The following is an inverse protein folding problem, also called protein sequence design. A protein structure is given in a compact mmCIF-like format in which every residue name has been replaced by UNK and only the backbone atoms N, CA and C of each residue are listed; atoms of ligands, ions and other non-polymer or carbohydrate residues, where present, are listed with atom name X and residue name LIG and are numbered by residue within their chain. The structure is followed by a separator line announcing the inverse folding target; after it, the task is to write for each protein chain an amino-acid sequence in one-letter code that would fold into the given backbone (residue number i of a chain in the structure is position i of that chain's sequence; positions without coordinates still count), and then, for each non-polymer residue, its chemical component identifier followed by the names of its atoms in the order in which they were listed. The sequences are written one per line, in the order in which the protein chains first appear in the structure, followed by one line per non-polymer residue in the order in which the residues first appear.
data_IF_473199180209
#
_entry.id   IF_473199180209
#
_cell.length_a   1.000
_cell.length_b   1.000
_cell.length_c   1.000
_cell.angle_alpha   90.00
_cell.angle_beta   90.00
_cell.angle_gamma   90.00
#
_symmetry.space_group_name_H-M   'P 1'
#
loop_
_entity.id
_entity.type
_entity.pdbx_description
1 polymer ?
#
# COMPACT_ATOMS: atom_id res chain seq x y z
N UNK A 1 1.16 -22.11 -10.13
CA UNK A 1 1.52 -21.45 -10.36
C UNK A 1 3.41 -20.99 -10.12
N UNK A 2 3.80 -20.31 -10.22
CA UNK A 2 5.50 -20.38 -10.24
C UNK A 2 5.81 -20.27 -8.88
N UNK A 3 7.20 -20.26 -8.56
CA UNK A 3 7.80 -20.24 -7.27
C UNK A 3 7.25 -18.48 -6.96
N UNK A 4 7.88 -18.10 -8.09
CA UNK A 4 7.76 -16.44 -7.54
C UNK A 4 6.05 -16.07 -7.49
N UNK A 5 4.98 -16.54 -7.56
CA UNK A 5 4.15 -16.29 -7.43
C UNK A 5 3.63 -16.77 -5.84
N UNK A 6 4.06 -17.96 -5.33
CA UNK A 6 3.93 -18.37 -4.32
C UNK A 6 4.71 -17.48 -2.81
N UNK A 7 5.88 -17.43 -3.60
CA UNK A 7 6.66 -16.17 -2.75
C UNK A 7 5.93 -14.52 -2.52
N UNK A 8 5.55 -14.23 -3.65
CA UNK A 8 4.80 -13.05 -3.63
C UNK A 8 3.20 -13.14 -2.61
N UNK A 9 2.77 -14.57 -2.86
CA UNK A 9 1.37 -14.36 -2.09
C UNK A 9 1.54 -14.53 -0.44
N UNK A 10 3.07 -14.88 -0.24
CA UNK A 10 3.51 -15.29 1.22
C UNK A 10 3.63 -13.39 2.17
N UNK A 11 3.96 -12.81 0.49
CA UNK A 11 4.60 -11.44 1.34
C UNK A 11 3.29 -10.44 1.89
N UNK A 12 2.49 -10.94 1.02
CA UNK A 12 0.85 -10.08 1.11
C UNK A 12 0.33 -10.75 2.60
N UNK A 13 0.14 -11.83 2.28
CA UNK A 13 -0.24 -12.56 3.90
C UNK A 13 0.62 -11.92 4.95
N UNK A 14 1.97 -12.18 5.15
CA UNK A 14 2.85 -11.38 6.10
C UNK A 14 2.82 -9.67 6.20
N UNK A 15 2.32 -8.88 5.16
CA UNK A 15 1.71 -7.74 5.02
C UNK A 15 0.40 -7.40 5.67
N UNK A 16 -0.58 -8.34 5.56
CA UNK A 16 -1.98 -8.63 6.09
C UNK A 16 -1.87 -8.66 8.09
N UNK A 17 -0.73 -10.01 8.57
CA UNK A 17 -0.23 -10.16 9.35
C UNK A 17 0.07 -9.24 10.02
N UNK A 18 0.97 -8.09 9.52
CA UNK A 18 1.85 -7.18 10.47
C UNK A 18 0.64 -6.23 10.80
N UNK A 19 -0.14 -5.88 9.45
CA UNK A 19 -1.21 -4.74 9.53
C UNK A 19 -2.28 -4.91 10.60
N UNK A 20 -2.76 -6.30 11.11
CA UNK A 20 -3.85 -6.72 11.66
C UNK A 20 -3.01 -6.38 13.07
N UNK A 21 -2.16 -7.13 12.96
CA UNK A 21 -1.28 -7.09 14.38
C UNK A 21 -0.81 -5.36 14.97
N UNK A 22 -0.63 -4.46 13.97
CA UNK A 22 -0.45 -3.06 14.16
C UNK A 22 -1.36 -2.25 14.70
N UNK A 23 -2.38 -2.91 14.25
CA UNK A 23 -3.92 -2.20 14.53
C UNK A 23 -4.66 -2.48 15.85
N UNK A 24 -4.19 -3.94 15.85
CA UNK A 24 -4.96 -4.73 17.06
C UNK A 24 -4.33 -3.83 18.33
N UNK A 25 -2.91 -3.19 18.32
CA UNK A 25 -1.95 -3.16 19.30
C UNK A 25 -2.43 -1.72 19.62
N UNK A 26 -3.12 -0.77 18.38
CA UNK A 26 -3.33 0.80 18.71
C UNK A 26 -4.72 0.78 19.13
N UNK A 27 -5.15 0.12 18.85
CA UNK A 27 -6.80 -0.36 19.18
C UNK A 27 -7.13 -0.33 20.76
N UNK A 28 -6.21 -0.96 21.58
CA UNK A 28 -6.36 -1.27 22.70
C UNK A 28 -6.27 0.14 23.73
N UNK A 29 -6.03 1.50 23.10
CA UNK A 29 -5.77 2.34 23.89
C UNK A 29 -7.01 4.04 23.45
N UNK A 30 -7.62 3.23 22.57
CA UNK A 30 -8.58 4.85 21.78
C UNK A 30 -9.81 4.77 21.65
N UNK A 31 -10.65 3.47 21.80
CA UNK A 31 -12.15 3.82 22.51
C UNK A 31 -12.99 3.72 20.60
N UNK A 32 -12.32 3.99 19.85
CA UNK A 32 -12.66 4.53 18.63
C UNK A 32 -13.34 3.66 17.44
N UNK A 33 -14.25 3.26 18.14
CA UNK A 33 -14.92 1.72 16.89
C UNK A 33 -14.88 1.96 16.04
N UNK A 34 -14.99 3.25 15.34
CA UNK A 34 -16.05 3.47 13.92
C UNK A 34 -15.08 3.60 13.09
N UNK A 35 -13.65 4.21 13.35
CA UNK A 35 -12.74 4.18 12.43
C UNK A 35 -12.27 2.71 12.07
N UNK A 36 -12.18 1.85 13.18
CA UNK A 36 -11.92 0.56 13.04
C UNK A 36 -12.75 -0.14 11.95
N UNK A 37 -14.14 -0.31 11.57
CA UNK A 37 -15.19 -0.68 10.75
C UNK A 37 -14.44 0.00 9.39
N UNK A 38 -14.36 0.92 9.40
CA UNK A 38 -13.62 1.07 8.04
C UNK A 38 -12.74 0.92 7.77
N UNK A 39 -11.55 0.70 8.24
CA UNK A 39 -9.97 0.12 7.93
C UNK A 39 -10.25 -1.33 7.89
N UNK A 40 -11.47 -1.74 8.63
CA UNK A 40 -11.44 -3.40 8.03
C UNK A 40 -12.36 -3.60 6.97
N UNK A 41 -13.21 -2.91 6.35
CA UNK A 41 -13.94 -2.58 5.17
C UNK A 41 -12.64 -2.57 3.67
N UNK A 42 -12.24 -1.40 4.05
CA UNK A 42 -11.14 -1.36 3.24
C UNK A 42 -9.53 -2.41 2.90
N UNK A 43 -9.46 -3.20 3.99
CA UNK A 43 -8.56 -4.16 3.96
C UNK A 43 -9.40 -5.70 3.17
N UNK A 44 -10.54 -5.86 3.75
CA UNK A 44 -11.68 -6.95 3.47
C UNK A 44 -11.83 -6.67 1.89
N UNK A 45 -12.18 -5.47 1.77
CA UNK A 45 -12.18 -5.36 0.64
C UNK A 45 -10.70 -5.20 -0.81
N UNK A 46 -10.23 -5.18 0.03
CA UNK A 46 -8.58 -4.90 -1.06
C UNK A 46 -8.38 -6.91 -0.87
N UNK A 47 -8.66 -7.50 0.15
CA UNK A 47 -8.54 -9.19 0.37
C UNK A 47 -9.79 -9.57 -0.83
N UNK A 48 -10.72 -8.91 -0.19
CA UNK A 48 -11.52 -9.67 -1.90
C UNK A 48 -10.82 -9.80 -3.39
N UNK A 49 -10.15 -8.84 -3.31
CA UNK A 49 -10.25 -8.27 -4.52
C UNK A 49 -9.11 -9.26 -4.94
N UNK A 50 -7.93 -9.21 -3.98
CA UNK A 50 -6.96 -10.33 -4.17
C UNK A 50 -7.14 -11.55 -4.22
N UNK A 51 -8.51 -12.27 -3.97
CA UNK A 51 -9.25 -13.13 -3.58
C UNK A 51 -9.73 -13.68 -5.05
N UNK A 52 -10.44 -12.62 -5.40
CA UNK A 52 -10.98 -12.71 -6.90
C UNK A 52 -10.12 -12.74 -7.92
N UNK A 53 -9.07 -11.84 -7.79
CA UNK A 53 -7.74 -12.25 -8.73
C UNK A 53 -7.15 -13.73 -9.23
N UNK A 54 -7.03 -14.11 -7.57
CA UNK A 54 -6.60 -15.48 -7.46
C UNK A 54 -7.28 -16.56 -8.05
N UNK A 55 -8.60 -16.29 -7.80
CA UNK A 55 -9.79 -17.02 -8.16
C UNK A 55 -10.21 -17.16 -10.02
N UNK A 56 -10.02 -15.88 -10.44
CA UNK A 56 -10.08 -15.94 -11.47
C UNK A 56 -8.80 -16.47 -12.54
N UNK A 57 -7.65 -15.96 -12.00
CA UNK A 57 -6.32 -16.69 -12.32
C UNK A 57 -6.43 -18.47 -12.14
N UNK A 58 -6.71 -19.05 -11.14
CA UNK A 58 -7.32 -20.29 -11.53
C UNK A 58 -7.96 -20.99 -12.58
N UNK A 59 -9.06 -20.14 -12.58
CA UNK A 59 -10.52 -20.88 -13.73
C UNK A 59 -10.21 -20.29 -14.73
N UNK A 60 -9.07 -19.27 -15.01
CA UNK A 60 -8.50 -18.99 -16.65
C UNK A 60 -7.41 -19.68 -17.03
N UNK A 61 -6.93 -20.80 -16.48
CA UNK A 61 -6.29 -22.12 -16.29
C UNK A 61 -6.60 -23.39 -17.06
N UNK A 62 -8.03 -22.95 -16.42
CA UNK A 62 -9.17 -24.71 -16.80
C UNK A 62 -9.89 -23.94 -18.30
N UNK A 63 -9.64 -22.49 -18.58
CA UNK A 63 -10.29 -22.52 -20.10
C UNK A 63 -9.52 -22.14 -21.23
N UNK A 64 -9.07 -22.67 -22.33
CA UNK A 64 -8.95 -22.63 -23.32
C UNK A 64 -8.02 -20.91 -23.34
N UNK A 65 -7.38 -20.97 -23.90
CA UNK A 65 -6.27 -19.71 -23.79
C UNK A 65 -6.52 -18.66 -24.47
N UNK A 66 -7.72 -17.80 -24.83
CA UNK A 66 -7.97 -16.56 -25.21
C UNK A 66 -8.58 -15.84 -24.75
N UNK A 67 -8.32 -16.02 -23.49
CA UNK A 67 -8.09 -15.05 -22.20
C UNK A 67 -7.86 -13.92 -22.07
N UNK A 68 -8.06 -12.67 -21.71
CA UNK A 68 -8.08 -11.24 -21.49
C UNK A 68 -6.59 -11.11 -20.57
N UNK A 69 -6.18 -11.84 -19.73
CA UNK A 69 -5.33 -12.21 -19.00
C UNK A 69 -4.10 -13.01 -18.96
N UNK A 70 -2.83 -12.22 -18.81
CA UNK A 70 -1.26 -12.56 -19.71
C UNK A 70 -0.87 -13.44 -18.33
N UNK A 71 -0.50 -14.93 -17.92
CA UNK A 71 -0.04 -14.90 -17.11
C UNK A 71 1.69 -14.81 -17.42
N UNK A 72 2.21 -14.43 -16.40
CA UNK A 72 4.18 -14.13 -16.45
C UNK A 72 4.75 -15.74 -16.44
N UNK A 73 5.28 -16.61 -17.44
CA UNK A 73 6.05 -17.65 -17.17
C UNK A 73 7.48 -17.38 -17.24
N UNK A 74 7.52 -16.12 -17.44
CA UNK A 74 9.37 -15.81 -17.89
C UNK A 74 10.13 -16.00 -16.32
N UNK A 75 11.20 -16.63 -15.96
CA UNK A 75 11.73 -16.80 -14.75
C UNK A 75 12.34 -15.22 -14.54
N UNK A 76 12.53 -14.24 -15.23
CA UNK A 76 13.24 -12.84 -15.58
C UNK A 76 12.33 -11.91 -14.90
N UNK A 77 10.55 -12.03 -15.72
CA UNK A 77 9.62 -11.10 -14.96
C UNK A 77 9.42 -11.63 -13.69
N UNK A 78 9.59 -13.17 -13.75
CA UNK A 78 8.99 -13.31 -11.94
C UNK A 78 10.29 -12.88 -11.28
N UNK A 79 11.50 -12.95 -10.82
CA UNK A 79 12.35 -11.98 -9.88
C UNK A 79 11.95 -10.55 -10.13
N UNK A 80 11.96 -9.98 -11.50
CA UNK A 80 11.61 -8.52 -11.12
C UNK A 80 10.23 -8.15 -10.45
N UNK A 81 9.62 -8.86 -10.99
CA UNK A 81 8.08 -8.70 -9.58
C UNK A 81 8.29 -9.02 -8.23
N UNK A 82 9.08 -10.03 -8.21
CA UNK A 82 9.32 -10.28 -7.15
C UNK A 82 9.81 -9.13 -5.93
N UNK A 83 11.06 -8.44 -6.69
CA UNK A 83 11.91 -7.71 -6.36
C UNK A 83 11.12 -6.52 -5.70
N UNK A 84 10.30 -5.98 -6.84
CA UNK A 84 9.61 -4.90 -6.71
C UNK A 84 8.73 -4.95 -5.83
N UNK A 85 7.91 -6.05 -5.76
CA UNK A 85 7.25 -6.61 -4.37
C UNK A 85 7.85 -6.31 -3.05
N UNK A 86 8.77 -7.11 -2.89
CA UNK A 86 9.88 -7.02 -1.61
C UNK A 86 10.10 -5.52 -1.07
N UNK A 87 10.82 -4.66 -2.39
CA UNK A 87 10.87 -3.18 -1.67
C UNK A 87 9.23 -2.64 -1.73
N UNK A 88 8.50 -2.76 -1.93
CA UNK A 88 7.25 -2.06 -2.14
C UNK A 88 6.18 -2.43 -0.48
N UNK A 89 6.32 -3.49 -0.45
CA UNK A 89 5.86 -4.34 0.87
C UNK A 89 6.78 -3.71 2.04
N UNK A 90 8.39 -3.78 1.95
CA UNK A 90 9.30 -3.28 3.02
C UNK A 90 8.96 -1.43 3.10
N UNK A 91 9.28 -1.00 1.88
CA UNK A 91 8.58 0.39 2.19
C UNK A 91 7.37 0.76 2.99
N UNK A 92 6.57 -0.05 2.67
CA UNK A 92 5.49 0.38 3.53
C UNK A 92 5.07 -0.24 4.72
N UNK A 93 5.81 -0.91 5.24
CA UNK A 93 5.92 -1.52 6.51
C UNK A 93 6.72 -0.47 7.39
N UNK A 94 7.60 -0.11 6.53
CA UNK A 94 8.75 0.97 6.94
C UNK A 94 8.29 1.90 7.10
N UNK A 95 7.68 2.62 6.47
CA UNK A 95 6.72 3.94 6.41
C UNK A 95 5.62 3.84 7.79
N UNK A 96 4.79 2.48 7.80
CA UNK A 96 3.80 2.57 8.92
C UNK A 96 4.86 2.51 9.93
N UNK A 97 6.02 1.73 10.03
CA UNK A 97 6.61 1.67 11.61
C UNK A 97 6.94 3.32 12.21
N UNK A 98 7.39 3.83 11.19
CA UNK A 98 8.00 5.43 11.50
C UNK A 98 6.42 6.43 12.09
N UNK A 99 5.35 5.98 11.62
CA UNK A 99 4.19 6.64 11.72
C UNK A 99 3.52 6.56 12.80
N UNK A 100 4.08 4.70 13.25
CA UNK A 100 3.28 4.45 14.73
C UNK A 100 4.34 4.49 15.92
N UNK A 101 5.72 4.88 15.56
CA UNK A 101 6.37 4.90 16.74
C UNK A 101 6.14 6.56 17.52
N UNK A 102 6.06 7.82 15.71
CA UNK A 102 5.43 9.03 16.54
C UNK A 102 3.87 9.14 16.76
N UNK A 103 3.07 8.14 17.16
CA UNK A 103 1.80 7.74 17.35
C UNK A 103 0.63 8.48 16.69
N UNK A 104 1.02 9.74 15.70
CA UNK A 104 0.04 11.39 15.61
C UNK A 104 -0.27 10.61 13.99
N UNK A 105 -1.15 9.87 13.37
CA UNK A 105 -1.95 10.18 12.13
C UNK A 105 -2.14 11.76 12.30
N UNK A 106 -2.28 12.36 11.01
CA UNK A 106 -2.94 13.53 11.19
C UNK A 106 -4.18 13.45 11.50
N UNK A 107 -5.11 12.15 12.02
CA UNK A 107 -6.02 12.23 12.16
C UNK A 107 -6.35 11.70 13.64
N UNK A 108 -5.49 11.97 14.44
CA UNK A 108 -5.46 11.88 15.89
C UNK A 108 -5.33 12.96 16.59
N UNK A 109 -6.50 13.05 17.83
CA UNK A 109 -6.69 14.18 18.11
C UNK A 109 -5.61 14.35 19.39
N UNK A 110 -4.81 14.07 19.41
CA UNK A 110 -3.03 13.85 20.06
C UNK A 110 -2.72 15.62 20.38
N UNK A 111 -2.50 16.10 21.74
CA UNK A 111 -1.99 17.25 21.92
C UNK A 111 -0.98 18.41 20.94
N UNK A 112 -0.16 17.52 20.34
CA UNK A 112 0.65 18.39 19.63
C UNK A 112 1.60 17.18 18.51
N UNK A 113 0.85 16.60 17.58
CA UNK A 113 1.48 16.08 16.48
C UNK A 113 2.75 16.47 15.80
N UNK A 114 3.48 16.11 15.74
CA UNK A 114 5.25 16.48 15.17
C UNK A 114 4.48 16.35 13.62
N UNK A 115 5.43 17.12 12.32
CA UNK A 115 5.17 16.89 11.27
C UNK A 115 6.34 15.90 10.94
N UNK A 116 6.22 14.64 10.81
CA UNK A 116 6.99 13.34 9.91
C UNK A 116 7.63 13.51 9.26
N UNK A 117 8.96 14.00 8.73
CA UNK A 117 9.54 14.77 7.58
C UNK A 117 10.87 13.65 7.40
N UNK A 118 11.06 12.51 8.17
CA UNK A 118 12.66 12.15 8.05
C UNK A 118 12.20 10.27 7.85
N UNK A 119 13.26 9.80 7.81
CA UNK A 119 13.24 8.01 7.22
C UNK A 119 12.93 8.35 5.90
N UNK A 120 11.69 7.38 5.36
CA UNK A 120 11.09 7.30 4.30
C UNK A 120 10.21 8.46 3.82
N UNK A 121 10.11 9.17 4.64
CA UNK A 121 9.20 10.62 4.66
C UNK A 121 10.23 11.70 3.82
N UNK A 122 11.51 11.38 4.13
CA UNK A 122 12.25 12.54 3.67
C UNK A 122 12.27 12.36 1.73
N UNK A 123 11.70 11.39 1.29
CA UNK A 123 11.85 11.16 -0.12
C UNK A 123 10.42 11.11 -0.91
N UNK A 124 9.31 10.64 0.09
CA UNK A 124 8.44 10.99 -0.46
C UNK A 124 7.08 11.24 0.91
N UNK A 125 6.29 12.03 0.45
CA UNK A 125 5.32 12.15 1.39
C UNK A 125 4.26 11.46 1.96
N UNK A 126 3.98 10.36 0.95
CA UNK A 126 3.28 9.36 0.98
C UNK A 126 3.81 7.94 0.78
N UNK A 127 5.18 7.17 1.69
CA UNK A 127 5.85 6.33 1.13
C UNK A 127 4.43 5.08 1.63
N UNK A 128 4.00 5.27 2.75
CA UNK A 128 2.96 3.77 2.64
C UNK A 128 2.37 3.29 1.52
N UNK A 129 2.16 4.38 1.07
CA UNK A 129 0.78 4.32 -0.71
C UNK A 129 1.64 4.48 -1.56
N UNK A 130 2.59 4.61 -2.19
CA UNK A 130 4.13 4.52 -2.62
C UNK A 130 4.77 3.07 -2.55
N UNK A 131 5.11 2.61 -1.75
CA UNK A 131 4.76 1.56 -1.54
C UNK A 131 3.97 0.47 -1.76
N UNK A 132 2.67 0.27 -1.60
CA UNK A 132 1.78 -0.15 -1.87
C UNK A 132 1.00 -0.49 -3.09
N UNK A 133 1.44 0.47 -4.10
CA UNK A 133 1.04 1.01 -5.40
C UNK A 133 2.12 -0.20 -6.05
N UNK A 134 3.56 0.20 -5.31
CA UNK A 134 4.65 -0.48 -6.35
C UNK A 134 4.45 -1.92 -5.73
N UNK A 135 3.89 -2.76 -4.63
CA UNK A 135 3.82 -4.10 -4.32
C UNK A 135 3.03 -4.42 -5.29
N UNK A 136 1.57 -3.86 -5.28
CA UNK A 136 0.47 -4.14 -6.83
C UNK A 136 1.49 -4.43 -7.98
N UNK A 137 2.18 -3.36 -8.63
CA UNK A 137 2.58 -3.05 -9.91
C UNK A 137 3.59 -4.57 -9.92
N UNK A 138 4.47 -4.74 -9.09
CA UNK A 138 5.54 -6.05 -8.96
C UNK A 138 4.88 -6.78 -9.21
N UNK A 139 3.43 -7.24 -8.42
CA UNK A 139 2.80 -8.24 -8.33
C UNK A 139 1.84 -8.59 -10.38
N UNK A 140 1.85 -7.40 -10.36
CA UNK A 140 1.31 -7.62 -11.80
C UNK A 140 2.39 -7.92 -12.81
N UNK A 141 3.57 -7.86 -12.69
CA UNK A 141 4.87 -7.95 -13.38
C UNK A 141 5.06 -9.54 -13.30
N UNK A 142 5.15 -9.98 -12.01
CA UNK A 142 5.57 -11.54 -11.69
C UNK A 142 4.72 -12.42 -11.73
N UNK A 143 3.60 -11.99 -11.40
CA UNK A 143 2.37 -12.96 -12.03
C UNK A 143 1.26 -13.36 -13.13
N UNK A 144 0.44 -12.17 -12.90
CA UNK A 144 -0.30 -11.70 -13.55
C UNK A 144 -0.84 -10.47 -13.87
N UNK A 145 -1.45 -10.20 -15.14
CA UNK A 145 -1.73 -9.03 -15.50
C UNK A 145 -3.22 -8.37 -14.79
N UNK A 146 -3.84 -9.98 -13.71
CA UNK A 146 -5.29 -9.39 -13.23
C UNK A 146 -4.45 -8.52 -12.13
N UNK A 147 -3.46 -8.65 -11.78
CA UNK A 147 -2.62 -7.30 -10.70
C UNK A 147 -2.95 -6.06 -10.74
N UNK A 148 -3.42 -5.70 -12.21
CA UNK A 148 -3.47 -4.35 -12.55
C UNK A 148 -5.25 -3.77 -11.90
N UNK A 149 -6.49 -4.84 -11.47
CA UNK A 149 -7.06 -4.48 -11.41
C UNK A 149 -7.28 -3.97 -9.91
N UNK A 150 -6.89 -4.87 -9.11
CA UNK A 150 -6.06 -3.46 -8.04
C UNK A 150 -5.45 -2.63 -8.00
N UNK A 151 -4.31 -2.43 -9.04
CA UNK A 151 -3.81 -1.04 -9.47
C UNK A 151 -4.99 -0.06 -9.77
N UNK A 152 -6.14 0.00 -10.42
CA UNK A 152 -6.87 0.70 -11.00
C UNK A 152 -7.93 0.93 -9.92
N UNK A 153 -8.30 0.14 -9.00
CA UNK A 153 -9.07 0.71 -8.12
C UNK A 153 -8.36 1.40 -7.18
N UNK A 154 -7.29 0.94 -6.68
CA UNK A 154 -6.65 1.44 -5.28
C UNK A 154 -5.75 3.01 -5.77
N UNK A 155 -5.30 2.73 -6.97
CA UNK A 155 -4.20 3.77 -7.54
C UNK A 155 -5.01 5.28 -7.50
N UNK A 156 -6.40 5.41 -7.68
CA UNK A 156 -7.29 6.92 -7.98
C UNK A 156 -7.77 6.74 -6.03
N UNK A 157 -7.82 5.71 -5.67
CA UNK A 157 -8.26 5.53 -4.14
C UNK A 157 -7.12 6.45 -3.09
N UNK A 158 -6.03 5.72 -3.32
CA UNK A 158 -4.39 6.42 -2.82
C UNK A 158 -4.21 7.51 -3.04
N UNK A 159 -4.23 8.17 -3.81
CA UNK A 159 -4.07 9.75 -5.01
C UNK A 159 -5.17 10.70 -4.21
N UNK A 160 -6.29 10.15 -4.15
CA UNK A 160 -7.60 11.11 -3.52
C UNK A 160 -7.31 10.62 -1.64
N UNK A 161 -6.60 9.88 -1.28
CA UNK A 161 -6.03 9.85 0.20
C UNK A 161 -5.62 10.88 0.25
N UNK A 162 -4.14 10.72 0.04
CA UNK A 162 -2.91 11.52 -0.32
C UNK A 162 -3.59 13.14 -0.47
N UNK A 163 -4.04 13.51 -1.26
CA UNK A 163 -4.39 14.68 -1.72
C UNK A 163 -5.55 15.36 -0.55
N UNK A 164 -6.55 14.31 0.64
CA UNK A 164 -7.14 15.25 1.30
C UNK A 164 -6.18 15.08 2.47
N UNK A 165 -5.46 13.95 2.98
CA UNK A 165 -4.51 14.14 3.97
C UNK A 165 -3.32 15.60 3.76
N UNK A 166 -2.91 15.90 2.51
CA UNK A 166 -1.97 17.00 2.71
C UNK A 166 -3.53 18.33 2.58
N UNK A 167 -4.01 18.46 2.25
CA UNK A 167 -5.37 19.76 2.71
C UNK A 167 -5.22 19.84 4.33
N UNK A 168 -5.65 18.60 4.92
CA UNK A 168 -5.64 18.87 6.58
C UNK A 168 -4.08 18.96 7.12
N UNK A 169 -2.78 18.45 6.38
CA UNK A 169 -1.55 19.01 6.78
C UNK A 169 -1.34 20.44 6.54
N UNK A 170 -1.79 21.27 5.33
CA UNK A 170 -1.93 22.53 5.31
C UNK A 170 -2.33 23.22 6.24
N UNK A 171 -3.88 22.82 6.31
CA UNK A 171 -4.57 23.54 7.84
C UNK A 171 -3.97 23.51 8.99
N UNK A 172 -3.50 23.10 9.19
CA UNK A 172 -2.94 22.33 10.79
C UNK A 172 -1.55 22.56 10.25
N UNK A 173 -0.54 23.18 9.48
CA UNK A 173 1.21 23.22 9.52
C UNK A 173 1.19 24.10 8.81
N UNK A 174 0.73 25.69 8.23
CA UNK A 174 0.50 26.70 7.51
C UNK A 174 1.11 26.85 7.18
N UNK A 175 2.87 26.97 7.44
CA UNK A 175 4.48 27.37 6.84
C UNK A 175 5.06 26.21 7.05
N UNK A 176 4.63 25.12 7.65
CA UNK A 176 5.94 24.29 7.86
C UNK A 176 5.72 23.02 6.51
N UNK A 177 4.42 22.74 6.29
CA UNK A 177 4.12 21.47 5.67
C UNK A 177 4.40 22.19 3.52
N UNK A 178 3.81 23.41 3.87
CA UNK A 178 4.21 23.93 2.21
C UNK A 178 5.49 23.82 1.73
N UNK A 179 6.24 24.35 3.02
CA UNK A 179 7.94 24.06 2.77
C UNK A 179 8.62 22.76 2.63
N UNK A 180 8.18 21.89 3.40
CA UNK A 180 7.99 20.49 2.67
C UNK A 180 7.87 19.38 1.81
N UNK A 181 6.32 20.17 1.35
CA UNK A 181 5.63 19.80 0.13
C UNK A 181 6.71 20.56 -1.40
N UNK A 182 7.36 21.43 -1.24
CA UNK A 182 8.88 22.60 -2.24
C UNK A 182 10.04 21.42 -2.38
N UNK A 183 10.32 20.27 -1.42
CA UNK A 183 11.39 19.75 -1.41
C UNK A 183 11.13 17.88 -1.80
N UNK A 184 9.85 17.86 -1.45
CA UNK A 184 9.26 16.08 -1.54
C UNK A 184 8.27 15.79 -2.49
N UNK A 185 8.09 14.44 -3.35
CA UNK A 185 7.51 14.58 -4.19
C UNK A 185 5.94 13.40 -3.31
N UNK A 186 5.06 13.51 -4.04
CA UNK A 186 4.14 12.78 -3.49
C UNK A 186 3.96 11.19 -2.99
N UNK A 187 4.21 10.54 -4.33
CA UNK A 187 4.19 9.24 -3.95
C UNK A 187 5.37 8.47 -4.75
N UNK A 188 5.86 9.49 -6.04
CA UNK A 188 7.44 8.90 -6.21
C UNK A 188 8.59 9.84 -6.43
N UNK A 189 9.49 9.73 -5.65
CA UNK A 189 10.82 10.45 -5.87
C UNK A 189 11.17 10.71 -7.51
N UNK A 190 11.37 11.88 -7.24
CA UNK A 190 11.36 12.92 -8.44
C UNK A 190 10.26 13.24 -9.71
N UNK A 191 9.35 12.16 -9.59
CA UNK A 191 8.53 12.11 -10.31
C UNK A 191 7.07 12.55 -10.17
N UNK A 192 6.55 12.51 -8.85
CA UNK A 192 4.72 12.85 -8.37
C UNK A 192 4.91 13.07 -7.09
#
# INVERSE_FOLDING_TARGET
MTIYGWLIFALWLTLIAYWSLATAAVMRGTGRRWIWWREIAVRLGFFALVVLALRVAVVGRVLPNEGLFVFNSSMLMGVIGFVCTVFGIGLAILARAYLGRNRQTPMSNGDNPELITTGPYALVRHPLYGGLLLAILGSAIGQSSLWLLPLIVYGPFFIRGAQREERLLIERYPERYPAYMKRTKMLLPFVL
#
